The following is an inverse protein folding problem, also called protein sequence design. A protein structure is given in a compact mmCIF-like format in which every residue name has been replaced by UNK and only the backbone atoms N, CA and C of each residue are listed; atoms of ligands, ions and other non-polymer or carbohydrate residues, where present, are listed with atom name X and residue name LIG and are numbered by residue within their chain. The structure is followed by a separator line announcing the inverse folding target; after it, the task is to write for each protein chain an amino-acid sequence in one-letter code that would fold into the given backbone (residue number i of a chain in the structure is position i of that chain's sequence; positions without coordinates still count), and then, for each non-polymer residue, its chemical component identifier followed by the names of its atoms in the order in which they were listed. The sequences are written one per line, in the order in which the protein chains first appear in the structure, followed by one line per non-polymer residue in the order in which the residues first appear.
data_IF_331149771428
#
_entry.id   IF_331149771428
#
_cell.length_a   1.000
_cell.length_b   1.000
_cell.length_c   1.000
_cell.angle_alpha   90.00
_cell.angle_beta   90.00
_cell.angle_gamma   90.00
#
_symmetry.space_group_name_H-M   'P 1'
#
loop_
_entity.id
_entity.type
_entity.pdbx_description
1 polymer ?
#
# COMPACT_ATOMS: atom_id res chain seq x y z
N UNK A 1 -20.97 -7.69 13.14
CA UNK A 1 -20.36 -6.53 12.28
C UNK A 1 -18.86 -6.33 12.38
N UNK A 2 -18.02 -7.19 13.59
CA UNK A 2 -16.36 -7.00 13.35
C UNK A 2 -16.35 -8.19 12.41
N UNK A 3 -16.60 -9.69 12.23
CA UNK A 3 -16.66 -10.34 11.43
C UNK A 3 -16.75 -10.49 9.67
N UNK A 4 -17.44 -9.33 9.32
CA UNK A 4 -17.89 -8.97 8.21
C UNK A 4 -16.62 -8.02 7.60
N UNK A 5 -16.14 -7.13 8.51
CA UNK A 5 -15.36 -6.58 8.33
C UNK A 5 -13.89 -7.19 7.90
N UNK A 6 -13.61 -7.59 8.79
CA UNK A 6 -12.47 -8.73 8.88
C UNK A 6 -12.57 -9.49 7.74
N UNK A 7 -13.69 -9.86 7.64
CA UNK A 7 -13.48 -11.21 5.97
C UNK A 7 -13.29 -10.20 4.57
N UNK A 8 -13.95 -9.37 4.80
CA UNK A 8 -13.36 -8.08 3.51
C UNK A 8 -12.50 -7.68 3.46
N UNK A 9 -11.70 -7.28 4.38
CA UNK A 9 -10.25 -6.69 4.18
C UNK A 9 -9.32 -8.04 4.10
N UNK A 10 -9.32 -9.42 4.49
CA UNK A 10 -8.19 -10.55 4.59
C UNK A 10 -9.04 -10.84 3.02
N UNK A 11 -10.09 -10.62 2.05
CA UNK A 11 -10.25 -10.44 0.67
C UNK A 11 -9.40 -9.78 -0.19
N UNK A 12 -9.65 -8.54 0.23
CA UNK A 12 -9.02 -7.32 -0.42
C UNK A 12 -7.29 -7.80 -0.12
N UNK A 13 -6.87 -7.99 0.63
CA UNK A 13 -5.20 -8.53 1.14
C UNK A 13 -4.83 -9.13 0.01
N UNK A 14 -5.98 -10.64 -0.14
CA UNK A 14 -5.76 -11.70 -0.92
C UNK A 14 -5.71 -11.03 -2.48
N UNK A 15 -6.76 -10.35 -2.66
CA UNK A 15 -6.90 -9.44 -4.08
C UNK A 15 -5.83 -8.59 -4.74
N UNK A 16 -4.79 -7.99 -3.62
CA UNK A 16 -3.92 -7.44 -3.65
C UNK A 16 -2.53 -8.35 -4.34
N UNK A 17 -2.84 -9.36 -3.59
CA UNK A 17 -2.04 -10.96 -3.51
C UNK A 17 -0.20 -10.20 -3.22
N UNK A 18 0.11 -9.59 -2.10
CA UNK A 18 1.39 -8.70 -1.76
C UNK A 18 2.12 -10.62 -1.16
N UNK A 19 3.63 -10.23 -1.57
CA UNK A 19 4.23 -11.10 -1.05
C UNK A 19 3.95 -11.06 0.52
N UNK A 20 4.38 -12.15 1.20
CA UNK A 20 4.17 -12.78 2.49
C UNK A 20 6.03 -11.93 3.10
N UNK A 21 5.37 -11.69 4.05
CA UNK A 21 6.93 -10.31 4.39
C UNK A 21 7.22 -11.42 5.65
N UNK A 22 8.39 -10.98 5.91
CA UNK A 22 9.41 -11.85 7.02
C UNK A 22 10.85 -11.12 7.02
N UNK A 23 11.80 -10.75 7.63
CA UNK A 23 11.10 -11.67 9.21
C UNK A 23 10.35 -11.35 10.65
N UNK A 24 9.82 -11.74 11.73
CA UNK A 24 9.17 -11.29 12.28
C UNK A 24 9.95 -9.31 12.66
N UNK A 25 10.83 -9.12 12.49
CA UNK A 25 11.05 -7.83 12.79
C UNK A 25 10.49 -6.33 11.66
N UNK A 26 10.15 -6.98 10.25
CA UNK A 26 9.33 -6.46 9.65
C UNK A 26 8.60 -5.10 9.90
N UNK A 27 7.41 -5.87 10.13
CA UNK A 27 5.99 -5.57 10.42
C UNK A 27 6.27 -4.33 11.84
N UNK A 28 7.04 -4.53 12.71
CA UNK A 28 7.76 -3.94 14.10
C UNK A 28 8.45 -2.73 13.58
N UNK A 29 9.18 -2.82 12.73
CA UNK A 29 10.32 -1.71 12.08
C UNK A 29 9.31 -0.76 11.49
N UNK A 30 8.37 -1.29 10.34
CA UNK A 30 7.22 -0.85 9.49
C UNK A 30 6.02 0.07 10.18
N UNK A 31 5.85 -0.59 10.93
CA UNK A 31 4.60 0.40 12.06
C UNK A 31 5.50 1.28 12.94
N UNK A 32 6.89 1.14 13.07
CA UNK A 32 7.48 2.36 14.20
C UNK A 32 7.65 3.43 13.11
N UNK A 33 8.04 3.11 11.64
CA UNK A 33 8.01 4.12 10.76
C UNK A 33 6.63 4.67 10.41
N UNK A 34 5.73 4.27 10.28
CA UNK A 34 4.46 4.82 10.39
C UNK A 34 4.04 5.41 11.56
N UNK A 35 4.06 5.32 12.29
CA UNK A 35 3.90 5.83 13.81
C UNK A 35 4.77 7.51 14.20
N UNK A 36 5.78 7.08 13.45
CA UNK A 36 6.60 8.45 13.18
C UNK A 36 5.76 9.07 12.22
N UNK A 37 5.79 8.86 11.02
CA UNK A 37 5.55 9.91 10.50
C UNK A 37 4.03 10.22 10.58
N UNK A 38 3.28 9.70 10.97
CA UNK A 38 1.98 10.22 11.47
C UNK A 38 1.96 10.84 12.82
N UNK A 39 2.92 11.19 13.56
CA UNK A 39 3.67 12.23 14.01
C UNK A 39 4.14 13.24 13.89
N UNK A 40 5.00 13.43 12.72
CA UNK A 40 4.97 14.26 12.46
C UNK A 40 4.55 15.18 11.04
N UNK A 41 2.83 14.62 11.12
CA UNK A 41 2.00 14.93 10.10
C UNK A 41 1.60 16.32 10.61
N UNK A 42 1.08 17.65 10.15
CA UNK A 42 0.56 18.76 10.60
C UNK A 42 -0.72 19.12 9.91
N UNK A 43 -0.59 18.28 8.87
CA UNK A 43 -2.47 19.09 8.29
C UNK A 43 -3.23 17.73 8.39
N UNK A 44 -4.91 17.85 8.50
CA UNK A 44 -5.87 16.70 8.61
C UNK A 44 -5.54 16.10 7.39
N UNK A 45 -5.31 15.94 6.09
CA UNK A 45 -5.07 15.26 4.95
C UNK A 45 -3.72 14.30 5.24
N UNK A 46 -2.91 15.18 5.66
CA UNK A 46 -1.71 14.28 6.15
C UNK A 46 -2.10 12.91 7.19
N UNK A 47 -2.12 13.75 8.06
CA UNK A 47 -3.07 12.77 9.14
C UNK A 47 -3.90 11.83 9.23
N UNK A 48 -5.20 12.12 8.46
CA UNK A 48 -5.55 10.82 7.38
C UNK A 48 -4.92 10.25 6.83
N UNK A 49 -3.84 10.05 5.78
CA UNK A 49 -3.07 9.62 5.15
C UNK A 49 -1.97 8.94 6.01
N UNK A 50 -1.75 9.15 6.94
CA UNK A 50 -0.47 8.47 7.70
C UNK A 50 -0.90 7.50 8.46
N UNK A 51 -2.16 7.59 8.73
CA UNK A 51 -3.11 7.16 9.68
C UNK A 51 -3.76 5.77 8.73
N UNK A 52 -3.61 5.55 7.59
CA UNK A 52 -4.78 5.24 6.97
C UNK A 52 -3.28 3.73 6.62
N UNK A 53 -1.85 4.24 6.46
CA UNK A 53 -0.55 3.28 6.02
C UNK A 53 -0.07 2.60 7.81
N UNK A 54 -1.13 3.41 8.82
CA UNK A 54 -0.37 2.47 9.99
C UNK A 54 -1.73 1.24 10.35
N UNK A 55 -2.93 1.44 9.69
CA UNK A 55 -4.04 0.71 9.43
C UNK A 55 -3.80 -0.40 8.68
N UNK A 56 -2.75 0.08 7.15
CA UNK A 56 -2.33 -1.00 6.43
C UNK A 56 -1.29 -1.90 6.86
N UNK A 57 -0.33 -1.45 7.32
CA UNK A 57 0.58 -1.99 8.49
C UNK A 57 0.08 -2.96 9.57
N UNK A 58 -0.83 -2.77 9.87
CA UNK A 58 -1.50 -3.76 10.76
C UNK A 58 -2.26 -4.91 10.39
N UNK A 59 -2.94 -4.16 9.43
CA UNK A 59 -3.70 -5.79 8.65
C UNK A 59 -3.06 -6.53 7.69
N UNK A 60 -1.92 -5.82 7.06
CA UNK A 60 -1.38 -6.94 6.26
C UNK A 60 -0.46 -7.52 7.36
N UNK A 61 -0.08 -7.24 8.32
CA UNK A 61 0.57 -7.62 9.78
C UNK A 61 -0.44 -9.18 10.10
N UNK A 62 -1.71 -8.83 10.19
CA UNK A 62 -2.75 -9.86 10.58
C UNK A 62 -2.53 -10.75 9.35
N UNK A 63 -2.70 -10.29 7.83
CA UNK A 63 -2.85 -11.23 6.71
C UNK A 63 -1.61 -11.89 6.62
N UNK A 64 -0.48 -11.68 7.10
CA UNK A 64 0.38 -12.67 7.02
C UNK A 64 0.91 -13.14 8.31
N UNK A 65 0.17 -13.81 9.18
CA UNK A 65 -0.10 -14.12 10.00
C UNK A 65 0.99 -14.17 11.45
N UNK A 66 1.55 -12.86 11.43
CA UNK A 66 2.15 -11.65 12.58
C UNK A 66 1.25 -11.73 13.74
N UNK A 67 1.70 -12.40 15.13
CA UNK A 67 1.06 -12.06 16.25
C UNK A 67 0.75 -10.94 16.75
N UNK A 68 0.04 -10.29 16.07
CA UNK A 68 -0.66 -8.40 16.41
C UNK A 68 -1.14 -8.63 17.35
N UNK A 69 -0.64 -7.46 18.35
CA UNK A 69 -1.81 -7.12 19.59
C UNK A 69 -3.22 -6.82 18.97
N UNK A 70 -4.40 -7.27 19.66
CA UNK A 70 -5.39 -6.66 18.95
C UNK A 70 -5.31 -5.03 18.57
N UNK A 71 -6.06 -4.81 17.01
CA UNK A 71 -6.22 -3.22 16.67
C UNK A 71 -6.80 -2.52 17.83
N UNK A 72 -6.02 -1.23 17.91
CA UNK A 72 -6.91 -0.57 18.81
C UNK A 72 -8.52 -0.32 19.19
N UNK A 73 -9.47 -0.17 19.72
CA UNK A 73 -10.68 -0.32 19.77
C UNK A 73 -11.42 0.98 18.96
N UNK A 74 -12.05 -0.73 17.43
CA UNK A 74 -12.72 0.34 16.35
C UNK A 74 -13.94 1.29 17.20
N UNK A 75 -13.71 2.68 17.07
CA UNK A 75 -15.03 3.73 17.17
C UNK A 75 -15.00 4.20 15.46
N UNK A 76 -16.37 3.07 15.58
CA UNK A 76 -17.09 3.51 14.45
C UNK A 76 -16.82 4.55 13.12
N UNK A 77 -17.30 5.84 13.84
CA UNK A 77 -17.47 6.98 13.06
C UNK A 77 -16.08 7.43 12.24
N UNK A 78 -14.93 7.12 13.25
CA UNK A 78 -13.62 8.16 12.59
C UNK A 78 -12.83 6.91 11.76
N UNK A 79 -13.12 5.46 11.87
CA UNK A 79 -12.17 4.56 11.04
C UNK A 79 -12.62 4.09 9.96
N UNK A 80 -14.04 4.52 9.62
CA UNK A 80 -14.91 4.21 7.95
C UNK A 80 -13.96 5.46 7.15
N UNK A 81 -13.80 6.24 8.02
CA UNK A 81 -13.19 7.31 6.54
C UNK A 81 -11.64 6.62 6.28
N UNK A 82 -10.74 6.33 7.60
CA UNK A 82 -9.44 5.97 7.10
C UNK A 82 -9.35 4.46 6.63
N UNK A 83 -10.34 3.68 6.82
CA UNK A 83 -10.42 2.15 5.94
C UNK A 83 -11.17 2.53 4.62
N UNK A 84 -11.94 3.63 4.40
CA UNK A 84 -12.46 3.41 3.10
C UNK A 84 -10.77 4.56 2.23
N UNK A 85 -10.24 5.73 3.13
CA UNK A 85 -8.84 5.58 1.97
C UNK A 85 -7.91 5.51 2.19
N UNK A 86 -7.68 4.08 3.16
CA UNK A 86 -6.81 3.33 3.31
C UNK A 86 -6.76 2.53 1.71
N UNK A 87 -8.08 1.72 2.00
CA UNK A 87 -8.89 0.67 0.22
C UNK A 87 -8.38 1.78 -0.82
N UNK A 88 -9.03 2.79 -0.94
CA UNK A 88 -8.71 3.47 -2.38
C UNK A 88 -7.33 3.91 -2.58
N UNK A 89 -6.73 4.50 -1.57
CA UNK A 89 -4.99 4.77 -1.56
C UNK A 89 -4.34 3.68 -2.28
N UNK A 90 -4.25 2.07 -1.37
CA UNK A 90 -3.63 0.75 -1.83
C UNK A 90 -3.97 0.10 -3.12
N UNK A 91 -5.25 0.27 -3.33
CA UNK A 91 -5.98 -0.21 -4.64
C UNK A 91 -5.36 0.73 -5.63
N UNK A 92 -5.80 1.98 -5.56
CA UNK A 92 -5.09 3.20 -6.94
C UNK A 92 -3.65 2.67 -7.04
N UNK A 93 -2.66 2.59 -6.30
CA UNK A 93 -0.94 2.08 -6.19
C UNK A 93 -1.05 0.80 -7.04
N UNK A 94 -1.81 -0.14 -6.00
CA UNK A 94 -1.61 -1.33 -6.96
C UNK A 94 -2.06 -1.36 -8.43
N UNK A 95 -3.11 -0.61 -8.74
CA UNK A 95 -3.37 -0.63 -10.21
C UNK A 95 -2.18 0.66 -11.26
N UNK A 96 -2.11 1.27 -10.05
CA UNK A 96 -0.80 2.12 -10.86
C UNK A 96 0.14 1.28 -11.38
N UNK A 97 0.88 -0.10 -10.48
CA UNK A 97 1.67 -0.35 -11.24
C UNK A 97 1.61 -1.24 -12.16
N UNK A 98 0.46 -1.94 -11.93
CA UNK A 98 -0.33 -3.15 -13.30
C UNK A 98 -0.62 -2.41 -14.34
N UNK A 99 -0.89 -0.97 -14.30
CA UNK A 99 -0.82 -0.39 -15.70
C UNK A 99 0.50 0.03 -16.34
N UNK A 100 1.44 0.74 -15.27
CA UNK A 100 2.42 0.88 -15.75
C UNK A 100 3.48 -0.44 -16.33
N UNK A 101 3.25 -1.61 -15.65
CA UNK A 101 4.06 -3.11 -16.65
C UNK A 101 3.58 -3.13 -17.69
N UNK A 102 1.61 -2.91 -18.18
CA UNK A 102 0.95 -3.51 -18.82
C UNK A 102 1.85 -2.66 -20.13
N UNK A 103 2.10 -1.03 -20.10
CA UNK A 103 2.01 0.04 -20.93
C UNK A 103 3.77 0.12 -21.03
N UNK A 104 4.28 -1.12 -20.40
CA UNK A 104 5.89 -1.48 -20.76
C UNK A 104 5.81 -2.69 -21.65
N UNK A 105 4.76 -3.27 -21.87
CA UNK A 105 5.07 -4.74 -22.62
C UNK A 105 5.95 -5.85 -21.94
N UNK A 106 5.58 -5.57 -20.56
CA UNK A 106 5.93 -6.64 -19.81
C UNK A 106 5.31 -7.83 -19.79
N UNK A 107 6.31 -8.82 -19.61
CA UNK A 107 5.22 -10.59 -20.29
C UNK A 107 4.92 -10.55 -18.97
N UNK A 108 4.87 -10.36 -17.75
CA UNK A 108 4.10 -10.78 -16.37
C UNK A 108 4.25 -9.77 -16.07
N UNK A 109 3.39 -9.38 -16.67
CA UNK A 109 2.53 -7.74 -15.95
C UNK A 109 1.63 -8.24 -14.79
N UNK A 110 0.55 -9.22 -14.74
CA UNK A 110 -0.07 -9.79 -13.64
C UNK A 110 0.38 -10.20 -12.63
N UNK A 111 1.48 -10.24 -12.55
CA UNK A 111 3.12 -10.63 -11.19
C UNK A 111 3.22 -9.27 -10.68
N UNK A 112 3.13 -7.90 -10.94
CA UNK A 112 3.51 -6.69 -10.30
C UNK A 112 2.19 -6.54 -9.88
N UNK A 113 2.57 -6.38 -8.32
CA UNK A 113 1.25 -6.45 -6.87
C UNK A 113 1.91 -5.08 -5.99
N UNK A 114 2.36 -4.01 -6.41
CA UNK A 114 3.09 -3.33 -5.58
C UNK A 114 2.08 -2.14 -5.48
N UNK A 115 2.82 -1.78 -4.17
CA UNK A 115 1.91 -0.67 -3.40
C UNK A 115 2.69 0.65 -3.11
N UNK A 116 3.61 0.23 -2.92
CA UNK A 116 4.53 1.15 -2.32
C UNK A 116 4.04 2.84 -3.09
N UNK A 117 4.64 3.82 -2.63
CA UNK A 117 4.15 5.44 -3.01
C UNK A 117 4.88 5.25 -4.22
N UNK A 118 4.04 5.87 -5.19
CA UNK A 118 4.45 5.98 -6.79
C UNK A 118 5.23 6.93 -7.15
N UNK A 119 5.15 8.19 -5.88
CA UNK A 119 5.42 9.48 -5.84
C UNK A 119 6.72 9.54 -6.40
N UNK A 120 7.55 8.26 -5.95
CA UNK A 120 9.62 8.51 -5.17
C UNK A 120 9.69 7.95 -6.51
N UNK A 121 10.41 8.14 -7.29
CA UNK A 121 11.30 7.70 -8.40
C UNK A 121 11.93 6.33 -8.07
N UNK A 122 13.10 6.17 -7.06
CA UNK A 122 13.42 5.41 -6.88
C UNK A 122 12.83 4.31 -6.44
N UNK A 123 11.84 3.79 -5.91
CA UNK A 123 10.75 3.40 -5.44
C UNK A 123 10.30 2.65 -6.87
N UNK A 124 9.99 3.20 -7.88
CA UNK A 124 10.07 3.07 -9.41
C UNK A 124 11.18 2.30 -9.88
N UNK A 125 12.02 2.49 -9.68
CA UNK A 125 13.51 1.80 -10.15
C UNK A 125 13.51 0.58 -9.59
N UNK A 126 13.42 0.32 -8.49
CA UNK A 126 13.51 -0.79 -7.92
C UNK A 126 12.28 -1.40 -8.15
N UNK A 127 11.08 -1.08 -8.20
CA UNK A 127 10.02 -2.09 -8.77
C UNK A 127 10.39 -2.34 -9.86
N UNK A 128 11.13 -1.77 -11.15
CA UNK A 128 11.32 -1.98 -12.08
C UNK A 128 12.43 -3.18 -12.55
N UNK A 129 13.51 -2.68 -11.31
CA UNK A 129 14.41 -3.92 -11.37
C UNK A 129 13.99 -5.58 -10.43
N UNK A 130 13.20 -5.40 -9.85
CA UNK A 130 12.39 -6.46 -9.34
C UNK A 130 11.73 -7.60 -10.09
N UNK A 131 11.11 -6.92 -11.05
CA UNK A 131 10.37 -7.46 -12.23
C UNK A 131 10.37 -7.82 -13.51
N UNK A 132 12.07 -7.08 -13.45
CA UNK A 132 12.74 -7.35 -14.29
C UNK A 132 12.25 -6.48 -16.26
N UNK A 133 12.07 -5.72 -15.44
CA UNK A 133 11.26 -4.37 -16.32
C UNK A 133 12.14 -3.36 -16.65
N UNK A 134 12.78 -3.02 -17.69
CA UNK A 134 13.78 -1.78 -17.92
C UNK A 134 13.32 -0.17 -17.60
N UNK A 135 14.27 -0.32 -16.73
CA UNK A 135 13.67 0.83 -15.11
C UNK A 135 13.87 2.27 -15.69
N UNK A 136 14.34 2.81 -17.22
CA UNK A 136 14.53 3.78 -17.72
C UNK A 136 13.06 3.90 -19.10
N UNK A 137 12.42 3.06 -19.31
CA UNK A 137 11.31 3.01 -20.14
C UNK A 137 10.35 2.99 -18.62
N UNK A 138 10.14 2.12 -17.76
CA UNK A 138 9.26 2.42 -16.10
C UNK A 138 8.94 3.40 -15.86
N UNK A 139 10.34 4.04 -15.56
CA UNK A 139 10.15 5.49 -15.07
C UNK A 139 9.91 6.67 -16.14
N UNK A 140 9.78 6.67 -17.27
CA UNK A 140 9.54 7.54 -18.05
C UNK A 140 7.77 7.09 -18.32
N UNK A 141 7.32 6.13 -18.42
CA UNK A 141 5.49 6.14 -18.12
C UNK A 141 5.42 5.99 -17.20
N UNK A 142 5.57 5.84 -16.22
CA UNK A 142 5.09 5.97 -14.61
C UNK A 142 5.25 7.73 -14.44
N UNK A 143 6.31 8.23 -14.99
CA UNK A 143 6.18 9.91 -15.19
C UNK A 143 4.82 10.69 -15.74
N UNK A 144 4.35 9.91 -17.15
CA UNK A 144 3.51 10.40 -17.95
C UNK A 144 2.52 9.86 -17.22
N UNK A 145 2.34 8.79 -16.18
CA UNK A 145 0.92 8.40 -16.03
C UNK A 145 0.53 9.11 -14.82
N UNK A 146 1.43 9.28 -13.60
CA UNK A 146 1.26 10.52 -12.46
C UNK A 146 0.87 11.87 -12.78
N UNK A 147 0.42 12.13 -13.97
CA UNK A 147 0.30 13.65 -14.33
C UNK A 147 -1.79 13.43 -14.51
N UNK A 148 -1.63 12.27 -14.82
CA UNK A 148 -3.47 12.30 -14.35
C UNK A 148 -3.97 11.22 -13.50
N UNK A 149 -3.39 10.42 -12.93
CA UNK A 149 -3.36 9.34 -11.90
C UNK A 149 -3.68 9.64 -10.39
N UNK A 150 -4.14 9.53 -9.98
CA UNK A 150 -4.82 9.96 -8.91
C UNK A 150 -3.71 9.66 -7.49
N UNK A 151 -2.70 10.43 -7.46
CA UNK A 151 -1.93 9.98 -6.38
C UNK A 151 -2.35 10.44 -5.14
N UNK A 152 -2.96 9.35 -4.13
CA UNK A 152 -2.90 9.76 -3.15
C UNK A 152 -1.94 9.32 -2.15
N UNK A 153 -1.43 10.93 -1.45
CA UNK A 153 -0.81 10.83 -0.23
C UNK A 153 -0.42 9.55 0.78
#
# INVERSE_FOLDING_TARGET
MRHLGDLLLKRWHKMLGLSLQSPRSWYRDRLREELRERRAANTPLQKLSETSDVFFSISRARCDGFPVRELPRFIASRHVLVYTYMLVKYTSRWKFYRTVATLCNAPHYSQVREVVNPSKDHKLEEVARRHQIDPVKFRRISSRLRRVWPLLP
#
